data_IF_044369414046
#
_entry.id   IF_044369414046
#
_cell.length_a   1.000
_cell.length_b   1.000
_cell.length_c   1.000
_cell.angle_alpha   90.00
_cell.angle_beta   90.00
_cell.angle_gamma   90.00
#
_symmetry.space_group_name_H-M   'P 1'
#
loop_
_entity.id
_entity.type
_entity.pdbx_description
1 polymer ?
#
# COMPACT_ATOMS: atom_id res chain seq x y z
N UNK A 1 19.93 -2.74 -20.03
CA UNK A 1 19.21 -2.66 -18.67
C UNK A 1 18.49 -3.86 -19.15
N UNK A 2 18.24 -4.89 -18.52
CA UNK A 2 17.64 -6.35 -18.49
C UNK A 2 16.23 -5.56 -18.57
N UNK A 3 15.04 -5.82 -19.68
CA UNK A 3 13.79 -5.77 -19.19
C UNK A 3 13.18 -6.11 -18.05
N UNK A 4 12.91 -5.61 -16.74
CA UNK A 4 12.10 -6.16 -15.89
C UNK A 4 11.05 -7.24 -15.69
N UNK A 5 11.17 -8.51 -15.80
CA UNK A 5 9.78 -9.40 -16.18
C UNK A 5 9.12 -9.74 -14.96
N UNK A 6 7.99 -9.29 -14.71
CA UNK A 6 6.97 -10.47 -13.94
C UNK A 6 7.15 -11.58 -13.29
N UNK A 7 7.06 -12.18 -12.00
CA UNK A 7 7.02 -13.59 -11.02
C UNK A 7 6.54 -14.55 -12.00
N UNK A 8 5.59 -14.34 -13.08
CA UNK A 8 4.70 -15.01 -13.69
C UNK A 8 4.98 -14.99 -15.33
N UNK A 9 4.51 -16.13 -16.24
CA UNK A 9 5.08 -16.19 -17.77
C UNK A 9 3.87 -15.59 -18.30
N UNK A 10 4.41 -14.07 -18.82
CA UNK A 10 3.56 -13.56 -19.69
C UNK A 10 2.86 -14.50 -21.11
N UNK A 11 3.71 -14.91 -21.57
CA UNK A 11 3.18 -16.13 -22.56
C UNK A 11 1.80 -16.95 -22.43
N UNK A 12 1.72 -17.02 -20.95
CA UNK A 12 0.84 -18.12 -20.64
C UNK A 12 -0.70 -17.31 -19.92
N UNK A 13 -0.47 -15.75 -19.89
CA UNK A 13 -1.07 -15.17 -18.49
C UNK A 13 -2.22 -14.07 -19.69
N UNK A 14 -3.27 -14.59 -20.29
CA UNK A 14 -3.88 -13.81 -21.14
C UNK A 14 -4.64 -12.83 -20.45
N UNK A 15 -4.92 -12.61 -19.66
CA UNK A 15 -6.29 -11.53 -18.36
C UNK A 15 -5.46 -10.25 -18.69
N UNK A 16 -6.26 -9.47 -18.53
CA UNK A 16 -6.39 -8.17 -18.70
C UNK A 16 -5.00 -7.03 -17.72
N UNK A 17 -5.37 -7.62 -16.32
CA UNK A 17 -4.54 -7.24 -15.56
C UNK A 17 -2.90 -7.89 -16.24
N UNK A 18 -2.95 -9.01 -16.26
CA UNK A 18 -1.32 -9.68 -16.24
C UNK A 18 -1.31 -8.75 -16.99
N UNK A 19 -1.45 -9.08 -18.27
CA UNK A 19 -1.03 -8.17 -19.85
C UNK A 19 -0.25 -6.39 -19.18
N UNK A 20 -1.37 -6.06 -18.58
CA UNK A 20 -1.06 -4.95 -17.63
C UNK A 20 0.26 -5.02 -17.34
N UNK A 21 0.22 -5.80 -16.12
CA UNK A 21 2.31 -6.42 -15.43
C UNK A 21 2.63 -6.38 -16.05
N UNK A 22 2.18 -7.23 -17.22
CA UNK A 22 3.47 -7.86 -18.52
C UNK A 22 4.44 -6.42 -19.66
N UNK A 23 3.55 -5.65 -19.57
CA UNK A 23 3.65 -4.49 -20.33
C UNK A 23 4.35 -3.44 -19.53
N UNK A 24 3.87 -3.00 -18.23
CA UNK A 24 4.40 -2.01 -17.52
C UNK A 24 5.80 -2.63 -16.61
N UNK A 25 6.97 -1.86 -17.47
CA UNK A 25 8.04 -2.22 -16.03
C UNK A 25 8.41 -1.96 -14.66
N UNK A 26 7.50 -0.69 -14.39
CA UNK A 26 7.50 -0.42 -12.72
C UNK A 26 6.37 -1.60 -12.50
N UNK A 27 5.42 -1.87 -12.90
CA UNK A 27 4.24 -2.86 -12.39
C UNK A 27 4.91 -4.42 -12.66
N UNK A 28 5.96 -4.57 -13.27
CA UNK A 28 6.68 -5.94 -13.29
C UNK A 28 7.76 -6.05 -12.55
N UNK A 29 8.06 -4.73 -11.83
CA UNK A 29 8.54 -5.14 -10.76
C UNK A 29 8.58 -4.94 -9.66
N UNK A 30 7.01 -4.35 -9.02
CA UNK A 30 6.59 -4.76 -7.84
C UNK A 30 5.88 -6.25 -7.86
N UNK A 31 5.19 -6.73 -9.11
CA UNK A 31 5.13 -7.99 -8.86
C UNK A 31 6.29 -8.83 -8.52
N UNK A 32 7.24 -8.86 -9.23
CA UNK A 32 8.52 -9.57 -8.49
C UNK A 32 9.01 -9.16 -7.25
N UNK A 33 8.71 -8.15 -6.92
CA UNK A 33 8.97 -7.45 -4.87
C UNK A 33 8.18 -8.19 -4.20
N UNK A 34 6.61 -8.18 -4.72
CA UNK A 34 5.79 -9.39 -4.20
C UNK A 34 5.99 -10.46 -4.00
N UNK A 35 6.16 -11.31 -5.41
CA UNK A 35 6.68 -12.51 -5.19
C UNK A 35 7.83 -12.63 -3.99
N UNK A 36 8.82 -12.09 -4.17
CA UNK A 36 9.67 -12.49 -3.05
C UNK A 36 9.33 -12.12 -2.15
N UNK A 37 8.60 -10.91 -1.16
CA UNK A 37 7.80 -10.45 -0.16
C UNK A 37 7.38 -12.01 0.13
N UNK A 38 6.54 -12.20 -0.35
CA UNK A 38 5.51 -13.03 -0.14
C UNK A 38 6.27 -14.64 0.08
N UNK A 39 7.09 -15.04 -0.51
CA UNK A 39 8.06 -16.37 -0.29
C UNK A 39 8.73 -16.00 0.95
N UNK A 40 9.58 -14.69 1.42
CA UNK A 40 9.66 -14.53 2.89
C UNK A 40 8.63 -14.88 4.10
N UNK A 41 7.60 -13.85 3.32
CA UNK A 41 6.74 -14.67 4.31
C UNK A 41 6.48 -16.08 4.76
N UNK A 42 5.96 -17.09 3.38
CA UNK A 42 6.04 -18.23 3.56
C UNK A 42 6.75 -18.88 4.25
N UNK A 43 8.10 -18.51 4.20
CA UNK A 43 9.42 -18.94 5.12
C UNK A 43 8.91 -19.09 6.59
N UNK A 44 8.37 -17.81 7.07
CA UNK A 44 8.01 -17.27 8.37
C UNK A 44 6.72 -18.03 9.33
N UNK A 45 5.77 -17.67 7.77
CA UNK A 45 4.38 -18.36 8.82
C UNK A 45 4.34 -19.26 9.48
N UNK A 46 3.32 -19.52 10.17
CA UNK A 46 2.79 -20.87 10.60
C UNK A 46 1.84 -21.03 10.44
N UNK A 47 0.92 -20.77 9.69
CA UNK A 47 0.02 -21.15 9.23
C UNK A 47 0.08 -20.63 7.19
N UNK A 48 0.93 -21.33 6.65
CA UNK A 48 0.83 -21.28 5.01
C UNK A 48 -0.41 -21.33 4.30
N UNK A 49 -1.23 -22.21 5.18
CA UNK A 49 -2.19 -22.37 4.01
C UNK A 49 -3.18 -20.78 4.15
N UNK A 50 -3.44 -20.72 5.33
CA UNK A 50 -4.14 -19.02 5.18
C UNK A 50 -3.31 -18.16 4.34
N UNK A 51 -1.99 -18.34 4.53
CA UNK A 51 -1.52 -17.19 3.53
C UNK A 51 -1.57 -17.71 2.24
N UNK A 52 -1.80 -18.56 1.88
CA UNK A 52 -2.03 -18.87 0.28
C UNK A 52 -3.08 -18.67 -0.18
N UNK A 53 -4.01 -18.63 0.67
CA UNK A 53 -5.61 -18.60 0.54
C UNK A 53 -5.65 -16.38 0.35
N UNK A 54 -5.28 -16.08 1.64
CA UNK A 54 -4.80 -14.11 1.51
C UNK A 54 -4.23 -14.09 0.45
N UNK A 55 -3.38 -14.75 -0.17
CA UNK A 55 -2.63 -14.37 -1.75
C UNK A 55 -3.56 -14.45 -2.85
N UNK A 56 -3.94 -15.55 -3.25
CA UNK A 56 -5.69 -15.81 -3.81
C UNK A 56 -6.88 -14.63 -3.77
N UNK A 57 -6.72 -14.61 -2.73
CA UNK A 57 -7.94 -13.26 -2.86
C UNK A 57 -7.53 -11.81 -2.94
N UNK A 58 -6.20 -11.46 -2.69
CA UNK A 58 -5.48 -10.74 -3.23
C UNK A 58 -5.50 -10.56 -4.79
N UNK A 59 -5.02 -11.42 -5.42
CA UNK A 59 -5.33 -11.59 -6.98
C UNK A 59 -6.66 -11.26 -7.27
N UNK A 60 -7.84 -11.98 -6.97
CA UNK A 60 -8.99 -11.36 -6.95
C UNK A 60 -9.42 -9.96 -6.69
N UNK A 61 -9.27 -8.86 -5.76
CA UNK A 61 -8.92 -7.78 -5.51
C UNK A 61 -8.08 -6.96 -6.19
N UNK A 62 -6.71 -7.62 -6.86
CA UNK A 62 -6.51 -6.68 -7.91
C UNK A 62 -7.19 -6.79 -9.24
N UNK A 63 -7.39 -7.59 -9.89
CA UNK A 63 -8.32 -7.69 -10.69
C UNK A 63 -9.81 -6.92 -10.81
N UNK A 64 -10.37 -6.90 -9.35
CA UNK A 64 -11.40 -5.60 -9.51
C UNK A 64 -10.84 -4.60 -9.90
N UNK A 65 -9.73 -4.32 -9.91
CA UNK A 65 -9.10 -2.84 -10.59
C UNK A 65 -9.85 -2.67 -11.73
N UNK A 66 -10.81 -3.14 -12.45
CA UNK A 66 -11.24 -2.76 -13.92
C UNK A 66 -12.88 -2.24 -13.39
N UNK A 67 -12.96 -2.16 -12.07
CA UNK A 67 -14.24 -0.95 -12.09
C UNK A 67 -13.60 0.40 -11.55
N UNK A 68 -11.50 0.92 -11.68
CA UNK A 68 -11.32 1.96 -11.31
C UNK A 68 -11.21 2.71 -12.65
N UNK A 69 -10.78 4.16 -12.00
CA UNK A 69 -11.23 5.22 -13.54
C UNK A 69 -9.70 5.04 -14.49
N UNK A 70 -8.39 4.92 -12.93
CA UNK A 70 -7.36 5.29 -12.95
C UNK A 70 -6.70 3.58 -12.49
N UNK A 71 -7.11 2.55 -13.84
CA UNK A 71 -6.93 0.99 -13.36
C UNK A 71 -5.32 1.04 -13.44
N UNK A 72 -4.43 1.19 -14.31
CA UNK A 72 -2.89 1.26 -13.30
C UNK A 72 -2.30 1.61 -12.20
N UNK A 73 -2.85 2.85 -12.03
CA UNK A 73 -2.92 3.46 -10.71
C UNK A 73 -3.31 2.55 -9.19
N UNK A 74 -4.54 1.97 -9.48
CA UNK A 74 -5.22 1.05 -8.63
C UNK A 74 -4.45 -0.24 -8.60
N UNK A 75 -4.38 -1.17 -10.01
CA UNK A 75 -3.09 -2.42 -9.81
C UNK A 75 -1.73 -1.64 -8.89
N UNK A 76 -1.25 -0.40 -9.50
CA UNK A 76 0.16 -0.27 -8.54
C UNK A 76 -0.39 -0.34 -7.18
N UNK A 77 -1.32 0.60 -6.82
CA UNK A 77 -1.86 0.69 -5.23
C UNK A 77 -1.57 -0.53 -4.32
N UNK A 78 -2.32 -1.56 -5.26
CA UNK A 78 -2.74 -2.81 -4.41
C UNK A 78 -1.23 -3.93 -4.23
N UNK A 79 -0.54 -3.92 -5.64
CA UNK A 79 0.79 -4.45 -5.15
C UNK A 79 1.69 -3.61 -3.64
N UNK A 80 1.70 -2.30 -3.66
CA UNK A 80 2.26 -1.43 -2.46
C UNK A 80 1.51 -2.23 -1.03
N UNK A 81 -0.09 -1.83 -1.15
CA UNK A 81 -0.52 -2.23 -0.08
C UNK A 81 -0.11 -3.83 0.34
N UNK A 82 -0.32 -4.99 -0.73
CA UNK A 82 0.22 -6.04 -0.01
C UNK A 82 1.29 -6.33 0.38
N UNK A 83 2.13 -5.63 -0.68
CA UNK A 83 3.70 -5.85 -0.20
C UNK A 83 4.35 -5.32 1.68
N UNK A 84 3.81 -3.72 1.54
CA UNK A 84 3.68 -3.71 3.00
C UNK A 84 3.05 -4.54 3.97
N UNK A 85 1.89 -4.66 3.63
CA UNK A 85 1.00 -5.32 4.59
C UNK A 85 1.73 -6.86 4.85
N UNK A 86 2.05 -7.38 4.21
CA UNK A 86 2.95 -8.78 4.26
C UNK A 86 4.48 -8.40 4.82
N UNK A 87 4.90 -7.20 5.03
CA UNK A 87 6.18 -6.80 5.74
C UNK A 87 5.82 -6.90 7.21
N UNK A 88 4.13 -5.93 7.27
CA UNK A 88 4.14 -5.48 9.05
C UNK A 88 3.87 -7.16 9.50
N UNK A 89 2.98 -7.78 8.83
CA UNK A 89 2.15 -8.98 9.57
C UNK A 89 3.52 -9.89 9.67
N UNK A 90 4.54 -10.08 9.01
CA UNK A 90 5.57 -11.56 9.33
C UNK A 90 6.48 -10.90 9.85
N UNK A 91 7.20 -9.26 10.10
CA UNK A 91 7.93 -9.00 10.90
C UNK A 91 9.51 -9.09 9.52
N UNK A 92 9.19 -9.01 8.23
CA UNK A 92 10.08 -8.30 7.28
C UNK A 92 10.45 -7.09 7.78
N UNK A 93 10.10 -6.26 8.38
CA UNK A 93 10.47 -4.60 8.34
C UNK A 93 10.39 -4.29 10.04
N UNK A 94 11.54 -3.53 10.45
CA UNK A 94 11.06 -3.04 11.62
C UNK A 94 10.06 -2.00 11.85
N UNK A 95 9.13 -2.17 12.80
CA UNK A 95 7.67 -1.32 13.04
C UNK A 95 8.47 0.24 13.26
N UNK A 96 8.06 1.17 12.78
CA UNK A 96 8.95 2.69 12.98
C UNK A 96 7.69 3.35 14.18
N UNK A 97 7.99 3.98 14.95
CA UNK A 97 7.56 4.29 16.13
C UNK A 97 6.11 5.45 15.28
N UNK A 98 4.42 5.08 15.63
CA UNK A 98 4.11 6.01 15.26
C UNK A 98 3.76 7.79 15.79
N UNK A 99 3.51 8.40 14.51
CA UNK A 99 3.06 10.02 15.28
C UNK A 99 1.84 10.24 15.45
N UNK A 100 1.99 10.88 16.88
CA UNK A 100 0.52 11.00 16.68
C UNK A 100 0.25 12.02 16.66
N UNK A 101 -1.35 12.75 15.99
CA UNK A 101 -1.40 14.12 15.74
C UNK A 101 -3.05 14.07 16.57
N UNK A 102 -3.20 15.80 16.78
CA UNK A 102 -4.25 16.42 16.94
C UNK A 102 -4.95 16.95 16.10
N UNK A 103 -5.86 16.78 16.08
CA UNK A 103 -6.72 17.08 14.97
C UNK A 103 -7.91 18.07 15.22
N UNK A 104 -8.40 18.86 14.62
CA UNK A 104 -10.01 19.74 14.68
C UNK A 104 -11.41 18.76 15.16
N UNK A 105 -11.19 17.46 14.51
CA UNK A 105 -12.11 16.61 15.48
C UNK A 105 -11.69 15.55 16.34
N UNK A 106 -11.25 15.26 16.93
CA UNK A 106 -10.15 15.00 17.92
C UNK A 106 -11.92 13.63 18.91
N UNK A 107 -12.53 13.43 18.27
CA UNK A 107 -13.75 12.49 18.69
C UNK A 107 -12.71 11.43 18.95
N UNK A 108 -11.82 10.49 17.97
CA UNK A 108 -11.36 9.46 17.96
C UNK A 108 -9.13 10.02 17.48
N UNK A 109 -8.81 9.36 18.76
CA UNK A 109 -7.25 9.79 18.11
C UNK A 109 -6.66 9.00 16.71
N UNK A 110 -5.69 9.79 16.15
CA UNK A 110 -5.31 9.94 15.05
C UNK A 110 -3.90 9.63 15.30
N UNK A 111 -3.32 8.67 14.29
CA UNK A 111 -1.88 8.45 14.34
C UNK A 111 -1.21 7.91 12.75
N UNK A 112 -0.09 8.18 12.33
CA UNK A 112 0.03 7.63 11.26
C UNK A 112 1.98 6.98 11.36
N UNK A 113 2.46 5.67 10.85
CA UNK A 113 3.29 5.02 10.42
C UNK A 113 3.42 5.58 9.78
N UNK A 114 4.91 5.38 9.27
CA UNK A 114 5.59 6.03 7.97
C UNK A 114 6.80 5.02 7.97
N UNK A 115 6.23 3.97 6.59
CA UNK A 115 7.28 2.63 6.06
C UNK A 115 8.08 3.61 5.06
N UNK A 116 9.32 3.86 5.30
CA UNK A 116 10.31 4.55 4.03
C UNK A 116 10.91 3.52 3.32
N UNK A 117 10.86 2.10 3.66
CA UNK A 117 11.24 1.26 2.86
C UNK A 117 10.79 0.99 1.39
N UNK A 118 11.21 0.88 0.16
CA UNK A 118 10.42 0.57 -1.05
C UNK A 118 9.97 -0.36 -1.47
N UNK A 119 8.56 -0.53 -1.55
CA UNK A 119 7.84 0.81 -1.93
C UNK A 119 7.16 1.36 -0.58
N UNK A 120 7.19 2.84 -0.65
CA UNK A 120 6.81 3.36 0.76
C UNK A 120 5.43 3.83 0.54
N UNK A 121 4.80 3.28 2.21
CA UNK A 121 3.49 3.68 2.26
C UNK A 121 3.38 4.20 4.19
N UNK A 122 2.24 4.60 4.43
CA UNK A 122 1.97 4.94 5.27
C UNK A 122 0.73 4.23 6.11
N UNK A 123 0.76 3.88 7.21
CA UNK A 123 -0.12 3.40 7.89
C UNK A 123 -1.27 4.45 9.22
N UNK A 124 -2.44 4.76 8.24
CA UNK A 124 -3.09 6.12 8.94
C UNK A 124 -4.00 5.06 9.98
N UNK A 125 -4.01 5.20 11.01
CA UNK A 125 -5.47 4.91 12.06
C UNK A 125 -5.75 6.21 12.70
N UNK A 126 -7.22 5.66 12.47
CA UNK A 126 -8.16 6.87 13.12
C UNK A 126 -8.94 5.96 13.64
N UNK A 127 -9.12 5.96 15.21
CA UNK A 127 -9.79 4.86 16.31
C UNK A 127 -9.32 3.85 15.84
N UNK A 128 -10.65 3.43 15.61
CA UNK A 128 -10.37 1.35 15.24
C UNK A 128 -9.77 1.07 13.75
N UNK A 129 -10.11 2.32 13.10
CA UNK A 129 -10.28 2.16 11.44
C UNK A 129 -8.99 2.44 11.36
N UNK A 130 -8.35 1.30 10.27
CA UNK A 130 -6.60 1.65 9.84
C UNK A 130 -6.73 1.41 8.31
N UNK A 131 -5.59 2.18 7.51
CA UNK A 131 -5.57 2.14 6.30
C UNK A 131 -3.81 1.98 5.41
N UNK A 132 -3.54 0.96 4.81
CA UNK A 132 -2.34 1.43 4.34
C UNK A 132 -2.02 2.66 3.05
N UNK A 133 -1.55 3.49 3.08
CA UNK A 133 -1.59 3.83 1.70
C UNK A 133 -0.32 4.48 1.34
N UNK A 134 -0.23 3.84 -0.34
CA UNK A 134 1.06 4.17 -0.64
C UNK A 134 1.34 5.57 -0.56
N UNK A 135 2.68 5.98 -0.94
CA UNK A 135 3.40 7.88 -0.64
C UNK A 135 3.20 7.72 -2.47
N UNK A 136 2.40 8.91 -2.52
CA UNK A 136 2.49 9.70 -3.75
C UNK A 136 3.22 10.80 -4.12
N UNK A 137 3.42 11.13 -5.73
CA UNK A 137 3.93 12.41 -5.70
C UNK A 137 3.02 13.65 -5.50
N UNK A 138 4.25 14.48 -4.98
CA UNK A 138 3.50 15.91 -4.66
C UNK A 138 4.76 16.84 -4.89
N UNK A 139 4.46 18.09 -5.00
CA UNK A 139 4.97 19.17 -5.14
C UNK A 139 6.22 19.84 -4.18
N UNK A 140 5.73 19.44 -3.08
CA UNK A 140 5.94 19.86 -1.60
C UNK A 140 5.02 19.03 -0.53
N UNK A 141 5.86 18.84 0.44
CA UNK A 141 5.96 18.15 1.95
C UNK A 141 5.05 16.85 1.27
N UNK A 142 4.88 15.77 2.43
CA UNK A 142 4.53 14.38 1.89
C UNK A 142 3.60 14.44 1.65
N UNK A 143 3.05 13.59 0.36
CA UNK A 143 1.57 12.98 0.37
C UNK A 143 2.01 11.64 0.33
N UNK A 144 0.33 10.99 0.66
CA UNK A 144 0.25 9.64 0.88
C UNK A 144 -1.39 9.86 0.02
N UNK A 145 -1.90 8.56 -0.84
CA UNK A 145 -3.02 8.54 -1.19
C UNK A 145 -3.33 7.36 -1.65
N UNK A 146 -4.75 6.68 -1.87
CA UNK A 146 -5.26 5.65 -2.35
C UNK A 146 -7.09 5.54 -2.66
N UNK A 147 -7.61 5.39 -3.12
CA UNK A 147 -8.66 5.31 -3.52
C UNK A 147 -9.25 6.00 -1.97
N UNK A 148 -9.76 6.87 -1.85
CA UNK A 148 -10.56 6.78 -0.57
C UNK A 148 -10.00 7.84 0.25
N UNK A 149 -9.11 7.73 0.58
CA UNK A 149 -7.65 8.21 1.42
C UNK A 149 -6.39 9.22 0.86
N UNK A 150 -6.40 10.36 1.77
CA UNK A 150 -5.61 10.99 1.58
C UNK A 150 -4.98 11.11 3.03
N UNK A 151 -3.20 11.62 2.70
CA UNK A 151 -2.75 12.34 3.99
C UNK A 151 -1.54 13.34 3.23
N UNK A 152 -1.69 14.69 3.56
CA UNK A 152 -0.39 15.67 2.88
C UNK A 152 -0.43 16.20 3.97
N UNK A 153 0.97 16.02 4.03
CA UNK A 153 1.96 16.99 5.16
C UNK A 153 2.47 17.92 4.54
N UNK A 154 1.86 19.38 4.90
CA UNK A 154 2.78 20.27 4.46
C UNK A 154 2.91 21.53 5.29
N UNK A 155 4.31 22.03 5.65
CA UNK A 155 4.57 22.84 6.47
C UNK A 155 4.02 22.91 8.24
N UNK A 156 4.24 21.63 8.44
CA UNK A 156 3.78 21.03 9.59
C UNK A 156 2.49 20.76 10.07
N UNK A 157 2.06 21.05 8.97
CA UNK A 157 0.46 20.70 9.35
C UNK A 157 0.06 19.51 8.01
N UNK A 158 -1.13 18.45 8.93
CA UNK A 158 -1.33 17.44 7.68
C UNK A 158 -3.10 17.85 7.28
N UNK A 159 -3.40 17.39 6.19
CA UNK A 159 -5.00 17.34 6.02
C UNK A 159 -4.98 16.30 5.72
N UNK A 160 -5.66 15.41 6.51
CA UNK A 160 -6.53 14.16 6.28
C UNK A 160 -7.84 14.24 5.22
N UNK A 161 -8.13 13.08 4.37
CA UNK A 161 -9.25 12.95 4.06
C UNK A 161 -9.40 11.07 4.14
N UNK A 162 -9.81 10.73 5.43
CA UNK A 162 -10.21 9.18 5.74
C UNK A 162 -11.76 8.89 5.46
N UNK A 163 -11.43 8.71 4.24
CA UNK A 163 -13.21 7.67 3.93
C UNK A 163 -14.41 8.99 4.22
N UNK A 164 -14.15 10.04 3.46
CA UNK A 164 -15.00 11.62 3.51
C UNK A 164 -14.98 12.12 4.73
N UNK A 165 -13.73 11.43 5.96
CA UNK A 165 -13.98 12.21 6.99
C UNK A 165 -12.57 13.06 6.71
N UNK A 166 -12.68 15.02 6.68
CA UNK A 166 -11.66 15.38 6.53
C UNK A 166 -11.41 16.10 7.87
N UNK A 167 -9.98 15.82 8.05
CA UNK A 167 -9.58 16.60 9.55
C UNK A 167 -8.22 17.39 9.00
N UNK A 168 -8.30 18.50 9.75
CA UNK A 168 -7.33 18.84 9.84
C UNK A 168 -5.96 19.11 11.07
N UNK A 169 -4.79 18.53 10.80
CA UNK A 169 -4.18 17.90 12.29
C UNK A 169 -3.17 18.66 12.28
N UNK A 170 -2.29 18.78 13.38
CA UNK A 170 -0.71 18.82 13.45
C UNK A 170 -0.14 17.62 14.40
N UNK A 171 1.20 17.62 14.35
CA UNK A 171 1.95 16.55 15.38
C UNK A 171 1.72 16.66 16.63
N UNK A 172 1.55 16.31 17.39
CA UNK A 172 1.03 16.46 18.98
C UNK A 172 2.08 16.78 19.81
N UNK A 173 3.63 16.56 19.41
CA UNK A 173 4.31 16.88 20.15
C UNK A 173 6.07 17.51 19.11
#
# INVERSE_FOLDING_TARGET
>A
PAATTPSFDCSKSPGEFEQMVCKDPALSALDRQLADTFAQAMAKASDKATLQAGERGWIKGRDDCWKADDKPACVRDAYIVRIVDLRIQHGLVAIPTPVEYRCDDNSKPFTATFYNDEPRAAVLTWGNDQAIVPAAVSASGARYAAQGVEFWEHQGEASVDFYGNKLACKPAA
#
